data_IF_169499223239
#
_entry.id   IF_169499223239
#
_cell.length_a   1.000
_cell.length_b   1.000
_cell.length_c   1.000
_cell.angle_alpha   90.00
_cell.angle_beta   90.00
_cell.angle_gamma   90.00
#
_symmetry.space_group_name_H-M   'P 1'
#
loop_
_entity.id
_entity.type
_entity.pdbx_description
1 polymer ?
#
# COMPACT_ATOMS: atom_id res chain seq x y z
N UNK A 1 -11.43 12.04 -33.78
CA UNK A 1 -10.21 11.71 -32.72
C UNK A 1 -11.07 11.61 -31.71
N UNK A 2 -11.14 10.08 -31.10
CA UNK A 2 -11.65 9.68 -30.04
C UNK A 2 -10.95 9.96 -28.52
N UNK A 3 -11.77 10.89 -27.98
CA UNK A 3 -10.64 10.94 -26.38
C UNK A 3 -10.75 9.90 -25.88
N UNK A 4 -9.26 9.19 -26.18
CA UNK A 4 -8.66 7.76 -25.09
C UNK A 4 -9.31 7.91 -24.08
N UNK A 5 -9.88 7.28 -22.90
CA UNK A 5 -10.34 7.20 -22.00
C UNK A 5 -8.83 7.10 -21.16
N UNK A 6 -8.46 7.99 -20.36
CA UNK A 6 -7.45 8.02 -19.64
C UNK A 6 -7.62 6.67 -18.22
N UNK A 7 -7.25 5.84 -18.43
CA UNK A 7 -7.74 4.64 -17.56
C UNK A 7 -7.24 5.75 -16.05
N UNK A 8 -7.88 5.05 -14.67
CA UNK A 8 -7.25 5.63 -13.42
C UNK A 8 -6.26 5.69 -13.25
N UNK A 9 -5.55 4.63 -13.90
CA UNK A 9 -3.98 4.83 -13.62
C UNK A 9 -3.19 6.19 -13.89
N UNK A 10 -3.41 6.23 -15.62
CA UNK A 10 -2.72 7.66 -16.09
C UNK A 10 -3.06 8.39 -15.18
N UNK A 11 -4.21 8.98 -14.98
CA UNK A 11 -5.03 10.15 -14.54
C UNK A 11 -4.38 10.05 -12.84
N UNK A 12 -4.01 8.82 -11.98
CA UNK A 12 -3.34 9.28 -10.58
C UNK A 12 -1.91 9.25 -10.80
N UNK A 13 -1.33 8.66 -11.72
CA UNK A 13 -0.21 9.28 -12.62
C UNK A 13 0.24 11.03 -12.14
N UNK A 14 -0.73 11.07 -12.97
CA UNK A 14 -0.74 12.64 -13.28
C UNK A 14 -1.04 13.62 -11.88
N UNK A 15 -1.74 13.23 -11.29
CA UNK A 15 -1.67 13.66 -9.65
C UNK A 15 -0.77 13.67 -8.89
N UNK A 16 -0.02 12.35 -9.19
CA UNK A 16 1.29 11.84 -8.67
C UNK A 16 2.49 13.06 -8.54
N UNK A 17 2.81 13.30 -10.26
CA UNK A 17 3.54 13.86 -10.37
C UNK A 17 3.27 15.19 -10.02
N UNK A 18 2.58 15.99 -10.23
CA UNK A 18 1.51 16.99 -9.39
C UNK A 18 2.04 17.51 -8.33
N UNK A 19 1.69 16.55 -7.31
CA UNK A 19 1.79 16.55 -5.85
C UNK A 19 3.04 16.54 -5.78
N UNK A 20 3.83 15.78 -6.19
CA UNK A 20 5.77 16.41 -5.81
C UNK A 20 6.03 17.36 -6.09
N UNK A 21 5.48 17.96 -7.28
CA UNK A 21 5.86 19.06 -7.68
C UNK A 21 5.76 20.24 -6.55
N UNK A 22 4.46 20.20 -6.26
CA UNK A 22 3.67 20.84 -5.19
C UNK A 22 4.50 20.81 -3.84
N UNK A 23 4.96 19.65 -3.13
CA UNK A 23 5.57 19.29 -2.27
C UNK A 23 6.90 19.58 -2.29
N UNK A 24 7.73 19.82 -3.62
CA UNK A 24 9.11 20.29 -3.80
C UNK A 24 9.10 21.88 -3.24
N UNK A 25 8.06 22.58 -3.49
CA UNK A 25 8.08 24.10 -3.31
C UNK A 25 7.41 24.72 -2.19
N UNK A 26 7.04 23.19 -1.59
CA UNK A 26 6.33 23.72 -0.05
C UNK A 26 7.51 23.66 1.05
N UNK A 27 7.68 24.73 2.00
CA UNK A 27 8.50 25.08 3.15
C UNK A 27 8.00 24.00 3.89
N UNK A 28 6.97 24.03 4.59
CA UNK A 28 6.50 23.00 5.31
C UNK A 28 5.61 21.96 5.24
N UNK A 29 5.97 20.86 5.53
CA UNK A 29 5.68 19.27 4.67
C UNK A 29 4.83 18.79 5.86
N UNK A 30 4.18 19.52 6.98
CA UNK A 30 3.28 19.18 7.57
C UNK A 30 1.77 17.66 6.77
N UNK A 31 1.36 18.25 5.81
CA UNK A 31 0.45 18.19 5.16
C UNK A 31 0.52 16.61 4.22
N UNK A 32 1.99 16.78 3.77
CA UNK A 32 2.57 15.64 2.90
C UNK A 32 2.83 14.67 3.92
N UNK A 33 3.29 14.57 5.09
CA UNK A 33 3.53 13.52 5.70
C UNK A 33 2.21 13.15 7.00
N UNK A 34 0.93 13.70 7.12
CA UNK A 34 -0.08 13.98 7.65
C UNK A 34 -0.91 12.65 6.54
N UNK A 35 -0.81 12.82 5.18
CA UNK A 35 -0.89 12.33 4.12
C UNK A 35 -0.31 10.86 4.37
N UNK A 36 1.01 10.67 4.47
CA UNK A 36 1.86 9.57 4.49
C UNK A 36 1.47 9.14 5.52
N UNK A 37 1.40 9.63 6.51
CA UNK A 37 0.64 8.85 7.66
C UNK A 37 -0.47 7.74 7.92
N UNK A 38 -1.34 8.82 7.07
CA UNK A 38 -2.63 8.18 6.90
C UNK A 38 -3.03 6.74 6.05
N UNK A 39 -2.38 6.78 5.29
CA UNK A 39 -1.60 5.57 4.28
C UNK A 39 -1.07 4.48 5.05
N UNK A 40 -0.24 4.64 5.87
CA UNK A 40 0.48 3.89 6.88
C UNK A 40 -0.37 3.66 8.01
N UNK A 41 -1.16 4.04 8.20
CA UNK A 41 -2.30 3.49 9.49
C UNK A 41 -3.36 2.62 8.78
N UNK A 42 -3.78 3.22 7.66
CA UNK A 42 -4.80 2.23 7.47
C UNK A 42 -4.48 1.21 6.81
N UNK A 43 -3.08 1.29 6.43
CA UNK A 43 -2.11 -0.30 5.82
C UNK A 43 -1.98 -1.04 6.90
N UNK A 44 -1.74 -0.61 8.06
CA UNK A 44 -1.13 -1.42 9.25
C UNK A 44 -2.35 -1.63 9.55
N UNK A 45 -3.59 -1.31 9.69
CA UNK A 45 -4.79 -1.46 10.11
C UNK A 45 -5.34 -2.98 9.56
N UNK A 46 -5.62 -2.96 7.92
CA UNK A 46 -5.83 -3.61 7.03
C UNK A 46 -4.63 -5.48 7.15
N UNK A 47 -3.49 -4.91 7.48
CA UNK A 47 -2.57 -6.17 7.51
C UNK A 47 -2.88 -6.50 9.45
N UNK A 48 -3.25 -6.21 10.32
CA UNK A 48 -3.46 -6.70 11.88
C UNK A 48 -4.92 -7.13 11.53
N UNK A 49 -5.95 -6.81 10.84
CA UNK A 49 -7.09 -7.38 10.77
C UNK A 49 -7.06 -8.57 9.81
N UNK A 50 -6.18 -8.74 8.79
CA UNK A 50 -6.21 -10.08 8.33
C UNK A 50 -5.15 -10.85 9.18
N UNK A 51 -4.38 -10.69 10.33
CA UNK A 51 -3.69 -11.68 11.01
C UNK A 51 -4.32 -12.13 12.73
N UNK A 52 -5.62 -11.27 12.48
CA UNK A 52 -6.60 -11.51 13.28
C UNK A 52 -7.81 -12.48 12.63
N UNK A 53 -8.01 -12.27 11.38
CA UNK A 53 -8.76 -13.38 10.24
C UNK A 53 -8.23 -14.75 10.34
N UNK A 54 -6.64 -14.60 10.47
CA UNK A 54 -5.83 -15.94 10.49
C UNK A 54 -5.82 -16.47 11.81
N UNK A 55 -6.35 -16.08 12.39
CA UNK A 55 -6.59 -16.23 13.95
C UNK A 55 -7.74 -16.92 14.05
N UNK A 56 -8.86 -16.79 13.45
CA UNK A 56 -10.51 -17.13 13.86
C UNK A 56 -10.45 -18.58 12.38
N UNK A 57 -9.43 -18.17 11.83
CA UNK A 57 -9.84 -19.45 10.64
C UNK A 57 -9.31 -20.53 11.21
N UNK A 58 -7.90 -20.73 11.96
CA UNK A 58 -7.54 -21.40 12.90
C UNK A 58 -8.43 -22.19 13.99
N UNK A 59 -9.01 -20.89 14.65
CA UNK A 59 -10.41 -21.50 15.59
C UNK A 59 -11.43 -22.32 14.72
N UNK A 60 -11.90 -21.81 14.01
CA UNK A 60 -13.12 -22.62 13.00
C UNK A 60 -12.10 -24.14 12.43
N UNK A 61 -11.02 -24.31 12.64
CA UNK A 61 -10.34 -25.99 11.57
C UNK A 61 -10.57 -26.17 12.86
N UNK A 62 -10.48 -26.06 14.26
CA UNK A 62 -10.31 -26.56 15.83
C UNK A 62 -11.54 -27.31 15.85
N UNK A 63 -12.69 -26.38 15.94
CA UNK A 63 -14.10 -26.46 16.16
C UNK A 63 -14.87 -27.14 14.97
N UNK A 64 -14.07 -27.58 14.13
CA UNK A 64 -15.37 -28.05 12.70
C UNK A 64 -16.44 -28.79 12.78
N UNK A 65 -16.14 -30.46 14.44
CA UNK A 65 -17.48 -30.85 14.50
C UNK A 65 -18.18 -29.75 15.21
N UNK A 66 -18.32 -28.80 16.18
CA UNK A 66 -19.22 -27.99 16.60
C UNK A 66 -20.21 -27.32 15.33
N UNK A 67 -19.14 -26.73 14.42
CA UNK A 67 -19.80 -25.71 13.49
C UNK A 67 -20.62 -26.63 12.72
N UNK A 68 -20.00 -27.77 12.41
CA UNK A 68 -20.78 -28.31 11.28
C UNK A 68 -22.53 -29.08 12.41
N UNK A 69 -22.12 -29.30 13.27
CA UNK A 69 -23.68 -29.34 13.86
C UNK A 69 -24.73 -29.03 14.14
N UNK A 70 -24.31 -27.25 14.30
CA UNK A 70 -24.62 -25.78 14.75
C UNK A 70 -25.70 -25.30 12.99
N UNK A 71 -24.87 -25.84 11.71
CA UNK A 71 -24.98 -26.11 10.42
C UNK A 71 -26.07 -27.25 10.24
N UNK A 72 -26.36 -28.61 10.71
CA UNK A 72 -26.89 -28.81 10.34
C UNK A 72 -28.41 -29.06 10.90
N UNK A 73 -28.56 -28.50 12.14
CA UNK A 73 -29.68 -27.73 13.01
C UNK A 73 -30.22 -26.68 12.65
N UNK A 74 -29.59 -25.84 11.09
CA UNK A 74 -30.43 -24.32 10.35
C UNK A 74 -30.87 -25.22 9.21
N UNK A 75 -32.61 -24.95 9.10
CA UNK A 75 -33.66 -25.10 8.19
C UNK A 75 -33.28 -24.81 6.58
N UNK A 76 -31.93 -24.43 6.67
CA UNK A 76 -31.46 -23.98 4.91
C UNK A 76 -29.80 -24.97 4.92
N UNK A 77 -29.36 -25.28 5.90
CA UNK A 77 -28.18 -26.23 5.85
C UNK A 77 -28.03 -26.97 5.16
N UNK A 78 -26.84 -26.32 4.55
CA UNK A 78 -26.54 -27.52 2.92
C UNK A 78 -25.74 -28.62 3.85
N UNK A 79 -25.92 -29.83 3.71
CA UNK A 79 -24.90 -30.86 3.99
C UNK A 79 -23.21 -30.92 3.63
N UNK A 80 -22.83 -29.94 4.82
CA UNK A 80 -21.05 -29.74 4.24
C UNK A 80 -20.58 -30.83 4.43
N UNK A 81 -19.84 -31.55 4.03
CA UNK A 81 -18.62 -32.66 4.35
C UNK A 81 -17.41 -32.00 4.87
N UNK A 82 -16.97 -32.48 6.14
CA UNK A 82 -15.87 -32.13 7.48
C UNK A 82 -14.99 -31.53 5.84
N UNK A 83 -14.81 -32.87 5.44
CA UNK A 83 -13.66 -32.31 4.37
C UNK A 83 -13.57 -31.06 3.37
N UNK A 84 -14.95 -30.74 3.25
CA UNK A 84 -14.78 -29.39 2.12
C UNK A 84 -15.18 -28.22 2.79
N UNK A 85 -15.44 -28.74 4.11
CA UNK A 85 -15.22 -27.01 5.02
C UNK A 85 -14.12 -27.02 5.81
N UNK A 86 -13.04 -28.11 5.99
CA UNK A 86 -11.53 -27.59 6.02
C UNK A 86 -10.82 -27.22 5.01
N UNK A 87 -11.35 -27.73 3.76
CA UNK A 87 -10.49 -27.11 2.41
C UNK A 87 -11.00 -25.67 2.31
N UNK A 88 -12.45 -25.08 2.34
CA UNK A 88 -12.69 -24.15 2.48
C UNK A 88 -12.26 -23.28 3.35
N UNK A 89 -11.76 -23.55 4.73
CA UNK A 89 -11.43 -22.54 5.83
C UNK A 89 -9.97 -22.48 5.71
N UNK A 90 -9.19 -23.29 4.83
CA UNK A 90 -7.65 -23.20 4.75
C UNK A 90 -7.69 -22.33 3.68
N UNK A 91 -8.76 -22.78 2.45
CA UNK A 91 -8.64 -21.50 1.33
C UNK A 91 -8.66 -19.94 1.93
N UNK A 92 -9.98 -19.85 2.91
CA UNK A 92 -10.01 -18.53 3.20
C UNK A 92 -8.23 -18.01 4.15
N UNK A 93 -7.69 -18.92 4.74
CA UNK A 93 -6.52 -18.64 5.98
C UNK A 93 -5.49 -18.31 4.71
N UNK A 94 -5.47 -19.10 3.65
CA UNK A 94 -4.46 -18.51 2.41
C UNK A 94 -4.53 -17.34 1.80
N UNK A 95 -5.78 -16.82 1.95
CA UNK A 95 -6.19 -15.66 0.98
C UNK A 95 -5.64 -14.50 1.75
N UNK A 96 -5.98 -14.62 3.40
CA UNK A 96 -5.84 -13.47 4.46
C UNK A 96 -4.21 -13.39 5.04
N UNK A 97 -3.64 -14.94 4.69
CA UNK A 97 -2.22 -14.58 4.77
C UNK A 97 -1.67 -14.06 3.53
N UNK A 98 -1.57 -13.73 2.20
CA UNK A 98 -1.77 -13.62 1.05
C UNK A 98 -2.23 -12.19 1.57
N UNK A 99 -3.29 -11.21 1.78
CA UNK A 99 -3.64 -10.41 1.77
C UNK A 99 -2.92 -9.36 3.25
N UNK A 100 -2.37 -10.47 3.89
CA UNK A 100 -1.20 -10.19 5.25
C UNK A 100 -0.07 -9.58 4.65
N UNK A 101 0.40 -10.39 4.06
CA UNK A 101 2.04 -9.90 3.20
C UNK A 101 1.81 -9.23 2.43
N UNK A 102 0.72 -8.88 1.45
CA UNK A 102 0.75 -7.73 0.57
C UNK A 102 0.35 -6.49 1.50
N UNK A 103 -0.30 -6.22 2.74
CA UNK A 103 -0.28 -5.31 3.56
C UNK A 103 1.26 -4.88 3.95
N UNK A 104 1.62 -5.35 4.86
CA UNK A 104 2.96 -5.50 5.42
C UNK A 104 3.93 -5.33 4.16
N UNK A 105 4.10 -5.34 3.35
CA UNK A 105 5.09 -4.97 2.30
C UNK A 105 4.10 -3.26 1.45
N UNK A 106 2.85 -2.98 1.76
CA UNK A 106 2.80 -1.84 1.47
C UNK A 106 3.27 -1.04 2.50
N UNK A 107 2.92 -1.29 3.92
CA UNK A 107 3.27 -0.44 4.98
C UNK A 107 4.84 -0.35 4.87
N UNK A 108 5.59 -1.14 4.26
CA UNK A 108 7.26 -1.16 4.22
C UNK A 108 7.35 -0.29 2.91
N UNK A 109 6.49 0.10 2.24
CA UNK A 109 6.97 1.09 0.73
C UNK A 109 6.60 2.74 1.23
N UNK A 110 5.61 2.76 2.53
CA UNK A 110 5.01 4.07 3.20
C UNK A 110 5.96 4.81 3.98
N UNK A 111 6.51 3.62 4.48
CA UNK A 111 7.75 4.34 5.54
C UNK A 111 9.15 4.07 4.62
N UNK A 112 9.75 3.82 3.80
CA UNK A 112 10.40 4.54 2.27
C UNK A 112 10.15 5.96 1.60
N UNK A 113 8.85 5.97 1.21
CA UNK A 113 8.29 7.34 1.31
C UNK A 113 8.30 8.60 2.17
N UNK A 114 7.71 7.99 3.05
CA UNK A 114 8.08 9.11 4.59
C UNK A 114 9.16 9.69 4.68
N UNK A 115 10.49 8.91 4.36
CA UNK A 115 11.90 8.75 5.07
C UNK A 115 12.56 9.78 3.40
N UNK A 116 12.02 9.60 1.96
CA UNK A 116 12.18 10.53 1.46
C UNK A 116 11.74 11.38 1.06
N UNK A 117 10.27 12.30 1.40
CA UNK A 117 9.15 12.98 1.93
C UNK A 117 10.43 13.86 3.02
N UNK A 118 11.24 13.23 3.96
CA UNK A 118 11.87 13.98 4.64
C UNK A 118 13.11 14.18 4.30
N UNK A 119 13.85 13.77 3.59
CA UNK A 119 15.15 13.89 2.56
C UNK A 119 15.38 14.79 1.63
N UNK A 120 13.95 15.21 0.96
CA UNK A 120 13.91 15.90 -0.05
C UNK A 120 14.19 17.37 0.47
N UNK A 121 15.01 18.14 -0.28
CA UNK A 121 15.73 19.85 0.70
C UNK A 121 14.59 20.59 0.12
N UNK A 122 14.11 21.35 0.84
CA UNK A 122 13.64 22.53 0.22
C UNK A 122 14.03 23.54 -1.42
N UNK A 123 12.95 24.09 -2.18
CA UNK A 123 13.49 24.56 -3.63
C UNK A 123 14.61 25.88 -2.94
N UNK A 124 14.30 26.14 -2.04
CA UNK A 124 15.71 27.26 -1.83
C UNK A 124 16.16 26.83 -1.22
N UNK A 125 16.99 25.74 -0.70
CA UNK A 125 18.15 25.53 -0.01
C UNK A 125 19.17 25.52 -0.95
N UNK A 126 20.73 25.99 -0.17
CA UNK A 126 21.37 26.41 -1.40
C UNK A 126 21.87 24.44 -1.79
N UNK A 127 21.59 23.67 -1.09
CA UNK A 127 22.07 22.53 -1.80
C UNK A 127 21.15 21.92 -2.74
N UNK A 128 20.13 22.64 -3.08
CA UNK A 128 19.03 22.38 -4.48
C UNK A 128 19.84 22.77 -5.53
N UNK A 129 20.02 24.40 -5.20
CA UNK A 129 20.94 24.84 -6.28
C UNK A 129 22.13 24.38 -7.12
N UNK A 130 22.98 23.63 -5.50
CA UNK A 130 24.01 22.34 -6.82
C UNK A 130 23.88 21.82 -7.64
N UNK A 131 22.95 20.76 -7.12
CA UNK A 131 22.60 19.28 -7.86
C UNK A 131 22.05 19.76 -9.16
N UNK A 132 20.99 21.19 -9.37
CA UNK A 132 20.63 22.00 -10.46
C UNK A 132 22.16 22.49 -11.58
N UNK A 133 23.12 22.75 -10.78
CA UNK A 133 24.32 23.48 -11.80
C UNK A 133 25.24 21.96 -12.17
N UNK A 134 25.25 21.17 -11.53
CA UNK A 134 26.05 19.92 -11.69
C UNK A 134 25.41 19.02 -13.07
N UNK A 135 24.23 19.50 -13.27
CA UNK A 135 23.13 18.20 -14.22
C UNK A 135 23.30 19.70 -15.42
N UNK A 136 23.71 20.94 -15.47
CA UNK A 136 23.53 21.73 -16.49
C UNK A 136 24.85 21.50 -17.26
N UNK A 137 24.90 21.53 -18.42
CA UNK A 137 26.39 21.23 -19.42
C UNK A 137 26.24 23.29 -19.31
N UNK A 138 27.74 23.39 -18.48
CA UNK A 138 28.13 25.00 -18.64
C UNK A 138 28.82 25.24 -20.12
N UNK A 139 27.23 25.72 -20.78
CA UNK A 139 27.05 26.61 -22.77
C UNK A 139 28.91 27.16 -22.78
N UNK A 140 29.20 28.12 -21.70
CA UNK A 140 30.75 28.57 -21.87
C UNK A 140 32.47 28.13 -21.02
N UNK A 141 31.91 26.53 -20.79
CA UNK A 141 33.28 25.95 -21.26
C UNK A 141 34.11 25.68 -22.53
N UNK A 142 35.17 26.23 -22.50
CA UNK A 142 36.12 26.26 -23.61
C UNK A 142 36.38 25.41 -24.21
N UNK A 143 36.10 24.75 -25.19
CA UNK A 143 36.70 23.43 -25.64
C UNK A 143 38.16 23.23 -25.46
N UNK A 144 38.69 22.32 -24.17
CA UNK A 144 40.24 22.05 -24.46
C UNK A 144 40.67 20.66 -25.41
N UNK A 145 40.93 21.23 -26.30
CA UNK A 145 41.37 20.47 -27.40
C UNK A 145 42.49 19.92 -26.76
#
# INVERSE_FOLDING_TARGET
>A
MSPRKRGLNAMMNTYRIAWMEQMSRREVRIVDTAITGSLQNGTAFFASTSLIAIGGAATLMRGTDDVLKVFSDLPFGLATTRWLWEVKVLGLAAIFGYAFFKFAWSYRLYNYAAVLIGATPPANSPHANRTHRDHVPNPAAPDVN
#
